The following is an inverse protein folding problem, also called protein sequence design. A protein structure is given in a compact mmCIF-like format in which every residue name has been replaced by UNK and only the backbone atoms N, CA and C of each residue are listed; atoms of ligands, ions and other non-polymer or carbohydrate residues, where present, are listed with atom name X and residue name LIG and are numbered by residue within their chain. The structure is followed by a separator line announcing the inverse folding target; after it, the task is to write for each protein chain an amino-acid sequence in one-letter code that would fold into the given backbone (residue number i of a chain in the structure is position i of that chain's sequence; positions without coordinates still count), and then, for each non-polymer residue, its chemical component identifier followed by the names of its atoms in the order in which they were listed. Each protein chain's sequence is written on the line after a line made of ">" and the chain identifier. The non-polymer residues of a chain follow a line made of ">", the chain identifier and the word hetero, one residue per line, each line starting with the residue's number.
data_IF_417808979574
#
_entry.id   IF_417808979574
#
_cell.length_a   1.000
_cell.length_b   1.000
_cell.length_c   1.000
_cell.angle_alpha   90.00
_cell.angle_beta   90.00
_cell.angle_gamma   90.00
#
_symmetry.space_group_name_H-M   'P 1'
#
loop_
_entity.id
_entity.type
_entity.pdbx_description
1 polymer ?
#
# COMPACT_ATOMS: atom_id res chain seq x y z
N UNK A 1 0.83 -17.48 14.68
CA UNK A 1 2.14 -17.47 14.11
C UNK A 1 2.77 -17.93 15.86
N UNK A 2 2.71 -16.46 16.71
CA UNK A 2 3.69 -16.58 17.95
C UNK A 2 3.32 -17.82 18.50
N UNK A 3 1.95 -18.20 19.31
CA UNK A 3 1.09 -19.65 20.24
C UNK A 3 1.87 -20.54 19.51
N UNK A 4 1.48 -20.84 17.71
CA UNK A 4 2.31 -22.10 17.19
C UNK A 4 3.80 -22.33 16.90
N UNK A 5 4.79 -21.29 17.66
CA UNK A 5 6.07 -21.15 17.84
C UNK A 5 6.59 -21.12 19.94
N UNK A 6 5.26 -21.53 20.76
CA UNK A 6 6.09 -21.24 22.19
C UNK A 6 6.14 -20.18 22.26
N UNK A 7 6.01 -18.19 21.54
CA UNK A 7 6.41 -17.34 21.57
C UNK A 7 4.63 -17.14 22.30
N UNK A 8 4.95 -16.51 23.75
CA UNK A 8 4.56 -15.60 24.70
C UNK A 8 3.43 -14.49 24.07
N UNK A 9 2.24 -14.51 24.07
CA UNK A 9 1.31 -13.41 23.51
C UNK A 9 -0.16 -13.53 24.48
N UNK A 10 0.14 -12.71 25.51
CA UNK A 10 -0.83 -12.89 26.42
C UNK A 10 -2.43 -12.24 26.92
N UNK A 11 -2.13 -10.72 25.52
CA UNK A 11 -2.97 -10.50 25.45
C UNK A 11 -2.89 -10.44 23.79
N UNK A 12 -3.56 -10.81 23.25
CA UNK A 12 -4.18 -10.74 21.19
C UNK A 12 -4.83 -9.45 21.59
N UNK A 13 -4.15 -8.05 20.45
CA UNK A 13 -4.66 -6.57 21.04
C UNK A 13 -4.05 -5.45 22.25
N UNK A 14 -3.45 -6.09 22.83
CA UNK A 14 -2.42 -5.01 23.20
C UNK A 14 -1.18 -4.76 22.60
N UNK A 15 -1.04 -3.38 22.11
CA UNK A 15 -0.05 -3.02 21.06
C UNK A 15 1.34 -3.35 22.04
N UNK A 16 1.50 -3.17 22.91
CA UNK A 16 2.99 -3.79 23.73
C UNK A 16 3.20 -5.45 24.19
N UNK A 17 1.86 -5.75 23.35
CA UNK A 17 1.49 -7.81 23.41
C UNK A 17 2.13 -7.53 21.95
N UNK A 18 1.86 -7.17 21.22
CA UNK A 18 2.28 -7.08 19.55
C UNK A 18 3.49 -6.95 19.34
N UNK A 19 3.74 -5.95 19.50
CA UNK A 19 5.69 -5.63 19.41
C UNK A 19 6.35 -6.70 19.93
N UNK A 20 5.96 -6.99 21.47
CA UNK A 20 7.00 -8.44 22.08
C UNK A 20 6.68 -9.41 21.31
N UNK A 21 5.70 -9.81 20.88
CA UNK A 21 5.23 -10.87 19.99
C UNK A 21 6.35 -10.88 17.98
N UNK A 22 6.07 -9.70 17.86
CA UNK A 22 6.77 -9.00 16.76
C UNK A 22 8.63 -9.62 16.75
N UNK A 23 8.49 -8.85 17.59
CA UNK A 23 10.52 -9.60 18.35
C UNK A 23 10.19 -10.52 18.89
N UNK A 24 9.53 -11.48 19.21
CA UNK A 24 9.71 -12.85 19.49
C UNK A 24 9.96 -13.75 18.16
N UNK A 25 9.17 -13.72 17.14
CA UNK A 25 9.02 -14.12 15.49
C UNK A 25 10.41 -13.90 14.88
N UNK A 26 10.76 -12.59 14.85
CA UNK A 26 12.15 -12.23 14.69
C UNK A 26 12.91 -12.38 14.62
N UNK A 27 13.49 -12.59 16.60
CA UNK A 27 14.45 -13.77 17.06
C UNK A 27 14.31 -15.32 16.78
N UNK A 28 13.39 -15.64 16.30
CA UNK A 28 13.11 -17.61 15.84
C UNK A 28 13.21 -17.20 14.78
N UNK A 29 13.23 -15.97 13.94
CA UNK A 29 13.64 -16.58 12.64
C UNK A 29 15.35 -16.35 12.29
N UNK A 30 15.75 -15.29 13.31
CA UNK A 30 17.15 -15.15 12.87
C UNK A 30 17.70 -16.33 13.85
N UNK A 31 17.48 -17.14 14.38
CA UNK A 31 18.12 -17.94 15.11
C UNK A 31 17.83 -19.30 14.25
N UNK A 32 16.56 -19.69 13.68
CA UNK A 32 16.74 -20.86 12.81
C UNK A 32 17.00 -20.93 11.04
N UNK A 33 16.99 -19.41 10.75
CA UNK A 33 17.54 -18.78 9.52
C UNK A 33 18.09 -17.64 9.48
N UNK A 34 19.70 -17.42 9.85
CA UNK A 34 20.69 -16.34 10.22
C UNK A 34 20.57 -15.98 8.58
N UNK A 35 21.27 -16.57 7.36
CA UNK A 35 21.95 -16.21 6.12
C UNK A 35 20.42 -15.32 5.49
N UNK A 36 19.27 -16.08 5.46
CA UNK A 36 17.92 -15.54 4.98
C UNK A 36 17.53 -13.77 5.49
N UNK A 37 18.10 -13.85 7.12
CA UNK A 37 17.35 -12.57 7.78
C UNK A 37 18.93 -11.84 7.33
N UNK A 38 19.99 -12.25 7.67
CA UNK A 38 21.54 -11.37 7.11
C UNK A 38 21.54 -10.91 5.38
N UNK A 39 20.61 -11.77 4.20
CA UNK A 39 19.88 -11.61 3.51
C UNK A 39 19.02 -10.23 2.83
N UNK A 40 17.75 -10.56 3.70
CA UNK A 40 16.58 -9.64 3.84
C UNK A 40 17.04 -8.34 4.26
N UNK A 41 17.96 -8.23 5.49
CA UNK A 41 18.85 -6.97 5.96
C UNK A 41 19.39 -6.11 4.65
N UNK A 42 20.05 -6.91 3.86
CA UNK A 42 20.54 -6.47 2.77
C UNK A 42 19.95 -6.28 1.81
N UNK A 43 18.82 -6.65 1.48
CA UNK A 43 18.04 -6.09 0.57
C UNK A 43 16.75 -5.14 1.06
N UNK A 44 17.37 -4.60 2.34
CA UNK A 44 16.53 -3.17 2.67
C UNK A 44 17.00 -1.91 2.06
N UNK A 45 18.58 -2.09 1.43
CA UNK A 45 19.11 -0.93 0.20
C UNK A 45 18.30 -0.93 -0.94
N UNK A 46 17.81 -0.01 -1.32
CA UNK A 46 17.04 0.60 -2.42
C UNK A 46 17.70 0.33 -3.63
N UNK A 47 19.26 0.43 -3.76
CA UNK A 47 20.35 0.16 -4.77
C UNK A 47 20.42 -1.05 -4.71
N UNK A 48 20.36 -2.51 -3.98
CA UNK A 48 20.45 -3.30 -3.80
C UNK A 48 19.43 -4.16 -4.54
N UNK A 49 18.21 -3.93 -4.44
CA UNK A 49 16.80 -4.00 -4.57
C UNK A 49 16.80 -3.23 -6.64
N UNK A 50 17.20 -2.75 -6.67
CA UNK A 50 17.15 -2.21 -8.46
C UNK A 50 18.33 -2.83 -9.39
N UNK A 51 19.48 -3.33 -8.39
CA UNK A 51 20.50 -4.22 -9.47
C UNK A 51 20.01 -5.34 -9.19
N UNK A 52 18.62 -5.68 -8.57
CA UNK A 52 18.05 -7.26 -8.92
C UNK A 52 16.62 -6.78 -9.75
N UNK A 53 16.13 -6.04 -9.81
CA UNK A 53 14.57 -5.44 -10.62
C UNK A 53 15.05 -4.96 -11.41
N UNK A 54 16.37 -4.28 -12.05
CA UNK A 54 16.55 -3.17 -13.15
C UNK A 54 16.42 -4.23 -14.68
N UNK A 55 15.70 -3.65 -15.61
CA UNK A 55 15.41 -3.80 -17.06
C UNK A 55 16.74 -4.29 -17.47
N UNK A 56 17.60 -4.22 -17.26
CA UNK A 56 19.18 -4.92 -17.60
C UNK A 56 19.14 -6.07 -17.04
N UNK A 57 19.03 -6.94 -16.20
CA UNK A 57 18.60 -8.40 -15.58
C UNK A 57 17.43 -8.93 -16.43
N UNK A 58 17.91 -9.36 -17.54
CA UNK A 58 17.04 -10.36 -18.85
C UNK A 58 16.99 -11.14 -17.96
N UNK A 59 17.74 -12.07 -16.53
CA UNK A 59 17.35 -13.79 -16.38
C UNK A 59 16.31 -13.53 -15.22
N UNK A 60 15.87 -12.65 -14.81
CA UNK A 60 14.59 -12.44 -13.98
C UNK A 60 14.66 -12.83 -12.46
N UNK A 61 14.17 -13.04 -11.78
CA UNK A 61 14.20 -13.00 -10.38
C UNK A 61 13.31 -13.78 -9.36
N UNK A 62 13.32 -14.13 -8.32
CA UNK A 62 11.68 -14.61 -7.24
C UNK A 62 11.14 -13.17 -6.71
N UNK A 63 10.18 -13.16 -6.77
CA UNK A 63 9.14 -12.37 -5.89
C UNK A 63 8.38 -12.53 -4.94
N UNK A 64 8.02 -12.39 -3.56
CA UNK A 64 7.44 -13.20 -2.81
C UNK A 64 6.57 -11.52 -2.75
N UNK A 65 5.46 -12.00 -2.76
CA UNK A 65 4.21 -10.74 -2.80
C UNK A 65 2.83 -11.56 -2.73
N UNK A 66 2.25 -10.72 -1.40
CA UNK A 66 0.84 -11.36 -0.81
C UNK A 66 -0.46 -11.42 -2.48
N UNK A 67 -0.01 -10.75 -3.15
CA UNK A 67 -0.48 -10.68 -4.32
C UNK A 67 -0.54 -11.90 -5.49
N UNK A 68 0.52 -12.97 -5.42
CA UNK A 68 0.59 -13.72 -5.96
C UNK A 68 0.11 -14.88 -5.12
N UNK A 69 -0.82 -15.33 -6.38
CA UNK A 69 -2.06 -16.45 -6.26
C UNK A 69 -1.47 -18.18 -5.63
N UNK A 70 -0.58 -18.03 -5.88
CA UNK A 70 0.93 -19.46 -5.48
C UNK A 70 0.67 -19.68 -4.49
N UNK A 71 0.40 -20.80 -3.34
CA UNK A 71 0.14 -20.99 -2.34
C UNK A 71 1.26 -20.48 -1.14
N UNK A 72 2.97 -20.61 -2.12
CA UNK A 72 4.14 -19.43 -1.50
C UNK A 72 3.89 -18.25 -1.60
N UNK A 73 3.05 -17.73 -1.95
CA UNK A 73 3.24 -16.02 -1.94
C UNK A 73 4.47 -15.96 -2.95
N UNK A 74 5.12 -17.04 -4.04
CA UNK A 74 6.21 -17.02 -4.49
C UNK A 74 6.21 -17.03 -5.97
N UNK A 75 6.61 -15.87 -6.79
CA UNK A 75 6.76 -16.24 -7.89
C UNK A 75 7.81 -15.54 -8.98
N UNK A 76 8.20 -16.53 -9.88
CA UNK A 76 9.17 -16.12 -10.99
C UNK A 76 8.83 -14.94 -12.25
N UNK A 77 9.80 -13.93 -12.07
CA UNK A 77 9.55 -12.75 -12.51
C UNK A 77 10.32 -12.60 -13.16
N UNK A 78 9.79 -11.93 -14.37
CA UNK A 78 10.51 -11.02 -15.26
C UNK A 78 10.27 -9.75 -15.44
N UNK A 79 10.96 -8.15 -15.34
CA UNK A 79 11.39 -7.08 -15.43
C UNK A 79 11.02 -6.77 -16.76
N UNK A 80 9.96 -6.36 -17.19
CA UNK A 80 8.94 -6.05 -18.59
C UNK A 80 9.26 -4.67 -19.16
N UNK A 81 8.81 -3.53 -18.25
CA UNK A 81 8.49 -2.34 -18.39
C UNK A 81 8.79 -1.19 -17.13
N UNK A 82 9.33 -0.19 -17.05
CA UNK A 82 9.34 0.77 -16.25
C UNK A 82 8.05 1.13 -15.71
N UNK A 83 7.70 1.43 -14.61
CA UNK A 83 6.48 2.28 -14.16
C UNK A 83 6.41 3.37 -13.07
N UNK A 84 5.83 4.41 -12.95
CA UNK A 84 5.70 5.76 -12.02
C UNK A 84 6.06 5.52 -11.07
N UNK A 85 6.50 6.25 -10.31
CA UNK A 85 7.47 6.50 -9.14
C UNK A 85 8.47 5.60 -8.97
N UNK A 86 9.21 4.87 -9.81
CA UNK A 86 10.65 4.12 -9.98
C UNK A 86 9.97 2.89 -9.71
N UNK A 87 8.88 2.23 -9.74
CA UNK A 87 8.23 1.26 -10.11
C UNK A 87 8.64 0.22 -11.22
N UNK A 88 8.42 -0.93 -10.88
CA UNK A 88 9.09 -1.66 -12.46
C UNK A 88 7.65 -2.97 -12.55
N UNK A 89 7.37 -2.69 -13.49
CA UNK A 89 6.21 -3.91 -14.36
C UNK A 89 6.74 -5.16 -14.19
N UNK A 90 6.66 -5.86 -13.65
CA UNK A 90 7.15 -8.02 -13.82
C UNK A 90 6.34 -8.33 -14.44
N UNK A 91 6.46 -9.80 -15.24
CA UNK A 91 5.86 -10.59 -15.75
C UNK A 91 6.34 -12.08 -15.07
N UNK A 92 4.54 -12.86 -14.12
CA UNK A 92 5.15 -14.03 -13.91
C UNK A 92 5.33 -14.73 -15.17
N UNK A 93 7.07 -15.73 -15.35
CA UNK A 93 7.07 -16.36 -16.28
C UNK A 93 6.30 -18.02 -16.29
N UNK A 94 6.08 -18.51 -15.22
CA UNK A 94 4.75 -19.54 -14.92
C UNK A 94 4.18 -18.98 -16.36
N UNK A 95 3.52 -18.15 -16.21
CA UNK A 95 2.26 -17.72 -17.46
C UNK A 95 2.71 -17.70 -18.58
N UNK A 96 2.12 -18.05 -19.56
CA UNK A 96 2.06 -18.51 -20.77
C UNK A 96 2.50 -16.99 -21.58
N UNK A 97 3.25 -16.11 -22.08
CA UNK A 97 2.73 -15.07 -22.84
C UNK A 97 1.82 -14.91 -24.18
N UNK A 98 1.52 -16.20 -24.73
CA UNK A 98 1.51 -15.82 -26.20
C UNK A 98 -0.01 -15.52 -26.56
N UNK A 99 -0.88 -15.99 -25.68
CA UNK A 99 -2.22 -15.14 -25.56
C UNK A 99 -2.46 -13.61 -25.28
N UNK A 100 -1.55 -13.36 -25.44
CA UNK A 100 -1.70 -11.65 -24.91
C UNK A 100 -0.79 -10.72 -26.12
N UNK A 101 0.10 -11.50 -26.37
CA UNK A 101 0.84 -10.88 -27.36
C UNK A 101 0.16 -10.01 -28.61
N UNK A 102 -0.48 -10.38 -29.55
CA UNK A 102 -1.48 -9.93 -30.28
C UNK A 102 -2.79 -9.12 -30.18
N UNK A 103 -3.34 -8.92 -28.51
CA UNK A 103 -4.09 -8.19 -27.80
C UNK A 103 -3.58 -6.83 -28.06
N UNK A 104 -4.71 -5.98 -28.38
CA UNK A 104 -4.90 -4.42 -28.09
C UNK A 104 -4.43 -4.11 -26.64
N UNK A 105 -3.79 -2.19 -26.58
CA UNK A 105 -3.93 -1.89 -25.14
C UNK A 105 -5.09 -2.08 -24.73
N UNK A 106 -6.74 -1.52 -25.12
CA UNK A 106 -7.60 -1.59 -24.56
C UNK A 106 -8.23 -2.71 -23.85
N UNK A 107 -7.79 -3.67 -24.49
CA UNK A 107 -7.71 -5.04 -24.41
C UNK A 107 -7.12 -5.59 -22.96
N UNK A 108 -5.66 -5.12 -23.16
CA UNK A 108 -5.09 -5.42 -21.93
C UNK A 108 -5.45 -4.62 -20.85
N UNK A 109 -5.98 -3.32 -20.82
CA UNK A 109 -6.15 -2.48 -19.76
C UNK A 109 -7.52 -3.34 -18.87
N UNK A 110 -8.48 -4.14 -20.00
CA UNK A 110 -9.64 -4.80 -19.30
C UNK A 110 -8.99 -5.54 -18.77
N UNK A 111 -8.57 -6.54 -19.01
CA UNK A 111 -7.66 -8.10 -18.36
C UNK A 111 -6.98 -7.47 -17.16
N UNK A 112 -6.44 -6.37 -17.08
CA UNK A 112 -5.71 -5.72 -15.88
C UNK A 112 -6.13 -5.28 -14.91
N UNK A 113 -7.26 -4.09 -14.85
CA UNK A 113 -8.16 -3.43 -13.96
C UNK A 113 -9.48 -3.73 -14.10
N UNK A 114 -10.01 -5.35 -14.37
CA UNK A 114 -11.48 -6.02 -14.21
C UNK A 114 -11.24 -6.94 -12.71
N UNK A 115 -12.14 -6.86 -11.88
CA UNK A 115 -12.15 -7.95 -10.94
C UNK A 115 -12.23 -9.26 -11.91
N UNK A 116 -11.39 -10.51 -11.04
CA UNK A 116 -11.57 -11.86 -11.40
C UNK A 116 -13.02 -12.65 -11.84
N UNK A 117 -13.79 -11.61 -10.90
CA UNK A 117 -14.78 -12.01 -11.42
C UNK A 117 -15.91 -11.64 -12.55
N UNK A 118 -15.35 -10.47 -13.24
CA UNK A 118 -15.71 -9.70 -14.02
C UNK A 118 -15.35 -10.17 -15.65
N UNK A 119 -14.74 -11.16 -15.77
CA UNK A 119 -13.50 -11.88 -16.79
C UNK A 119 -14.52 -12.88 -16.92
N UNK A 120 -14.67 -12.84 -18.44
CA UNK A 120 -15.08 -14.01 -19.61
C UNK A 120 -14.35 -15.55 -18.78
N UNK A 121 -15.41 -16.85 -19.32
CA UNK A 121 -14.88 -17.86 -18.83
C UNK A 121 -13.13 -18.00 -18.99
N UNK A 122 -12.88 -17.71 -20.16
CA UNK A 122 -11.76 -18.40 -21.10
C UNK A 122 -10.64 -16.74 -20.54
N UNK A 123 -11.10 -15.95 -20.11
CA UNK A 123 -9.98 -14.80 -19.82
C UNK A 123 -9.36 -14.78 -18.50
N UNK A 124 -8.20 -14.52 -18.64
CA UNK A 124 -7.10 -14.38 -16.89
C UNK A 124 -6.60 -13.19 -17.29
N UNK A 125 -7.03 -12.67 -16.06
CA UNK A 125 -5.88 -11.38 -15.96
C UNK A 125 -4.79 -11.17 -16.33
N UNK A 126 -4.47 -10.09 -16.63
CA UNK A 126 -3.16 -9.88 -16.78
C UNK A 126 -2.00 -10.56 -15.91
N UNK A 127 -1.02 -11.13 -15.92
CA UNK A 127 -0.16 -12.15 -15.10
C UNK A 127 1.21 -11.19 -14.83
N UNK A 128 0.97 -9.58 -14.60
CA UNK A 128 1.80 -8.33 -14.07
C UNK A 128 1.92 -8.15 -12.86
N UNK A 129 2.87 -7.83 -12.42
CA UNK A 129 2.86 -7.32 -11.01
C UNK A 129 3.53 -5.90 -11.15
N UNK A 130 3.47 -4.60 -10.47
CA UNK A 130 4.21 -3.30 -9.97
C UNK A 130 5.09 -3.66 -8.46
N UNK A 131 6.33 -3.79 -9.17
CA UNK A 131 7.14 -3.82 -7.67
C UNK A 131 7.92 -2.29 -7.26
N UNK A 132 7.36 -1.95 -6.22
CA UNK A 132 7.94 -1.03 -5.70
C UNK A 132 9.28 -0.56 -4.72
N UNK A 133 10.38 -0.54 -5.35
CA UNK A 133 11.24 -0.51 -4.69
C UNK A 133 11.62 0.21 -3.34
N UNK A 134 10.91 1.37 -3.02
CA UNK A 134 10.76 1.85 -2.35
C UNK A 134 9.88 1.28 -0.90
N UNK A 135 9.49 0.08 -1.10
CA UNK A 135 8.80 -0.69 -0.12
C UNK A 135 9.04 -1.62 0.09
N UNK A 136 10.65 -2.05 -0.01
CA UNK A 136 11.63 -3.29 0.21
C UNK A 136 10.68 -4.28 0.25
N UNK A 137 10.90 -4.82 -1.14
CA UNK A 137 10.01 -6.10 -1.69
C UNK A 137 10.90 -6.83 -1.40
N UNK A 138 10.62 -8.26 -0.86
CA UNK A 138 11.04 -9.33 -0.54
C UNK A 138 11.48 -10.19 -2.27
N UNK A 139 12.62 -9.90 -2.02
CA UNK A 139 13.05 -10.86 -3.83
C UNK A 139 14.73 -11.35 -3.42
N UNK A 140 14.98 -12.52 -4.80
CA UNK A 140 15.77 -13.13 -4.84
C UNK A 140 15.90 -13.46 -5.98
N UNK A 141 17.47 -13.79 -6.76
CA UNK A 141 18.37 -14.54 -7.33
C UNK A 141 17.52 -15.59 -7.73
N UNK A 142 17.48 -15.92 -9.02
CA UNK A 142 16.85 -17.39 -9.40
C UNK A 142 17.91 -18.65 -9.47
N UNK A 143 19.05 -17.98 -8.68
CA UNK A 143 20.40 -19.13 -8.41
C UNK A 143 19.73 -19.72 -7.08
N UNK A 144 18.67 -19.37 -6.71
CA UNK A 144 18.48 -19.97 -5.46
C UNK A 144 17.18 -21.44 -5.99
N UNK A 145 16.86 -21.40 -7.28
CA UNK A 145 16.20 -22.37 -8.03
C UNK A 145 17.34 -23.64 -8.28
N UNK A 146 19.01 -23.69 -7.50
CA UNK A 146 19.23 -24.79 -8.08
C UNK A 146 19.59 -25.48 -7.08
N UNK A 147 18.73 -25.43 -5.65
CA UNK A 147 17.99 -26.09 -5.24
C UNK A 147 16.56 -27.02 -5.30
N UNK A 148 17.25 -28.38 -5.65
CA UNK A 148 16.00 -29.13 -6.43
C UNK A 148 14.53 -28.84 -5.06
N UNK A 149 14.86 -28.79 -3.52
CA UNK A 149 13.65 -28.88 -2.81
C UNK A 149 13.12 -27.84 -2.68
N UNK A 150 13.47 -26.49 -3.48
CA UNK A 150 12.94 -25.13 -3.59
C UNK A 150 12.65 -25.14 -4.65
N UNK A 151 12.85 -25.63 -5.81
CA UNK A 151 12.15 -25.70 -7.36
C UNK A 151 10.94 -26.33 -7.20
N UNK A 152 11.20 -27.89 -6.46
CA UNK A 152 9.77 -28.68 -6.34
C UNK A 152 8.69 -27.96 -5.24
N UNK A 153 8.87 -27.27 -4.61
CA UNK A 153 8.03 -27.08 -3.55
C UNK A 153 7.35 -25.61 -4.05
N UNK A 154 8.39 -24.85 -5.40
CA UNK A 154 7.67 -23.83 -6.05
C UNK A 154 6.38 -24.26 -6.88
N UNK A 155 7.17 -25.50 -7.23
CA UNK A 155 6.22 -26.16 -8.90
C UNK A 155 6.75 -25.16 -9.82
N UNK A 156 8.45 -25.27 -10.24
CA UNK A 156 8.59 -24.54 -11.20
C UNK A 156 9.42 -25.29 -12.16
N UNK A 157 9.36 -25.22 -13.46
CA UNK A 157 9.02 -25.59 -14.60
C UNK A 157 10.65 -24.87 -15.38
N UNK A 158 11.88 -24.85 -14.87
CA UNK A 158 12.60 -24.24 -16.01
C UNK A 158 12.68 -24.36 -17.74
N UNK A 159 12.09 -25.00 -18.29
CA UNK A 159 11.54 -25.28 -19.53
C UNK A 159 10.79 -24.34 -20.00
N UNK A 160 9.90 -24.25 -19.06
CA UNK A 160 8.65 -23.41 -19.12
C UNK A 160 9.16 -21.87 -18.80
N UNK A 161 9.78 -21.49 -17.92
CA UNK A 161 10.34 -20.04 -17.29
C UNK A 161 10.97 -19.69 -18.65
N UNK A 162 12.12 -20.81 -19.34
CA UNK A 162 13.18 -20.43 -20.48
C UNK A 162 12.61 -19.79 -21.73
N UNK A 163 11.39 -20.53 -21.99
CA UNK A 163 10.56 -20.64 -22.80
C UNK A 163 9.66 -19.09 -23.08
N UNK A 164 8.94 -18.50 -22.33
CA UNK A 164 8.05 -17.54 -21.53
C UNK A 164 9.22 -16.60 -22.30
N UNK A 165 10.39 -16.69 -21.21
CA UNK A 165 11.54 -15.37 -21.03
C UNK A 165 11.40 -15.22 -22.16
N UNK A 166 11.88 -16.35 -23.16
CA UNK A 166 12.33 -15.97 -24.76
C UNK A 166 11.18 -15.07 -25.43
N UNK A 167 10.14 -15.22 -25.33
CA UNK A 167 8.87 -15.23 -25.62
C UNK A 167 8.99 -13.46 -25.58
N UNK A 168 8.79 -13.20 -24.87
CA UNK A 168 8.69 -11.53 -23.50
C UNK A 168 9.95 -10.85 -24.39
N UNK A 169 11.66 -11.12 -24.27
CA UNK A 169 12.31 -10.51 -24.38
C UNK A 169 12.50 -10.30 -26.27
N UNK A 170 11.95 -11.37 -27.44
CA UNK A 170 11.90 -10.61 -28.62
C UNK A 170 10.17 -10.57 -29.35
N UNK A 171 9.28 -10.01 -27.80
CA UNK A 171 8.30 -8.99 -28.56
C UNK A 171 8.46 -7.65 -27.49
N UNK A 172 9.51 -6.45 -27.78
CA UNK A 172 9.68 -5.44 -27.50
C UNK A 172 7.99 -4.31 -27.56
N UNK A 173 7.90 -4.91 -28.83
CA UNK A 173 6.85 -3.94 -29.04
C UNK A 173 5.00 -4.13 -27.76
N UNK A 174 5.15 -6.02 -27.56
CA UNK A 174 4.38 -5.79 -26.46
C UNK A 174 5.14 -5.11 -25.18
N UNK A 175 6.33 -4.71 -24.85
CA UNK A 175 6.59 -4.45 -23.33
C UNK A 175 6.07 -2.72 -23.48
N UNK A 176 6.43 -2.11 -24.66
CA UNK A 176 5.82 -0.80 -24.57
C UNK A 176 4.34 -0.83 -24.63
N UNK A 177 3.42 -1.74 -24.98
CA UNK A 177 1.72 -1.79 -25.43
C UNK A 177 1.24 -2.04 -23.49
N UNK A 178 2.44 -2.81 -22.75
CA UNK A 178 2.44 -3.00 -21.72
C UNK A 178 2.51 -1.69 -20.71
N UNK A 179 3.43 -0.96 -20.87
CA UNK A 179 3.93 0.42 -20.60
C UNK A 179 2.90 1.46 -20.44
N UNK A 180 2.36 1.25 -22.14
CA UNK A 180 1.25 2.52 -22.04
C UNK A 180 -0.02 2.06 -21.67
N UNK A 181 -0.36 1.23 -20.54
CA UNK A 181 -1.38 0.96 -19.95
C UNK A 181 -1.36 1.52 -18.33
N UNK A 182 0.08 2.03 -18.26
CA UNK A 182 -0.26 2.72 -17.03
C UNK A 182 0.39 4.45 -17.16
N UNK A 183 0.55 4.75 -18.09
CA UNK A 183 1.14 6.19 -18.63
C UNK A 183 -0.78 6.94 -18.02
N UNK A 184 -1.53 6.47 -18.56
CA UNK A 184 -3.21 7.07 -18.67
C UNK A 184 -3.26 7.17 -17.21
N UNK A 185 -2.66 6.47 -15.80
CA UNK A 185 -3.19 6.78 -14.91
C UNK A 185 -3.03 8.24 -14.09
N UNK A 186 -3.60 9.15 -14.11
CA UNK A 186 -3.80 10.36 -13.51
C UNK A 186 -3.26 10.20 -12.33
N UNK A 187 -2.22 11.42 -11.81
CA UNK A 187 -2.43 11.61 -10.40
C UNK A 187 -3.23 11.83 -9.62
N UNK A 188 -4.07 11.43 -8.72
CA UNK A 188 -5.49 11.92 -8.16
C UNK A 188 -5.57 13.02 -7.94
N UNK A 189 -6.63 13.37 -8.10
CA UNK A 189 -6.93 15.18 -8.43
C UNK A 189 -6.90 15.15 -6.27
N UNK A 190 -6.31 16.63 -6.43
CA UNK A 190 -6.13 17.38 -5.15
C UNK A 190 -7.44 17.78 -5.07
N UNK A 191 -8.08 17.10 -3.83
CA UNK A 191 -9.33 17.38 -3.27
C UNK A 191 -9.47 18.37 -2.24
N UNK A 192 -9.40 19.63 -2.12
CA UNK A 192 -9.36 21.09 -1.57
C UNK A 192 -10.42 20.69 -0.02
N UNK A 193 -11.12 20.21 -0.40
CA UNK A 193 -12.42 19.67 0.53
C UNK A 193 -12.09 18.80 1.68
N UNK A 194 -11.28 18.07 1.27
CA UNK A 194 -10.68 17.22 2.17
C UNK A 194 -9.33 16.66 2.11
N UNK A 195 -8.30 18.12 2.43
CA UNK A 195 -6.76 18.07 1.80
C UNK A 195 -5.91 17.21 2.93
N UNK A 196 -6.53 16.31 3.73
CA UNK A 196 -6.39 15.23 4.50
C UNK A 196 -6.18 13.87 3.69
N UNK A 197 -6.77 13.31 2.70
CA UNK A 197 -7.13 12.86 2.01
C UNK A 197 -5.64 12.79 0.51
N UNK A 198 -5.30 14.73 0.41
CA UNK A 198 -4.51 14.53 -0.12
C UNK A 198 -3.00 14.09 -0.25
N UNK A 199 -2.64 13.33 0.51
CA UNK A 199 -1.08 13.49 0.94
C UNK A 199 -0.29 12.64 -0.54
N UNK A 200 -1.09 11.69 -1.34
CA UNK A 200 -0.16 11.39 -2.40
C UNK A 200 -0.17 12.23 -3.45
N UNK A 201 -0.65 13.50 -3.55
CA UNK A 201 -0.93 14.36 -4.67
C UNK A 201 -0.04 15.37 -5.16
N UNK A 202 1.02 15.20 -4.70
CA UNK A 202 2.11 16.01 -4.63
C UNK A 202 3.29 16.06 -2.84
N UNK A 203 4.69 16.34 -3.17
CA UNK A 203 5.41 16.59 -2.37
C UNK A 203 5.44 17.82 -2.49
N UNK A 204 5.53 18.49 -1.03
CA UNK A 204 5.71 19.77 -0.86
C UNK A 204 7.13 21.04 -0.97
N UNK A 205 7.60 21.56 -1.42
CA UNK A 205 8.33 22.72 -1.87
C UNK A 205 9.29 22.37 -0.41
N UNK A 206 10.93 23.49 -0.87
CA UNK A 206 11.27 23.00 0.35
C UNK A 206 11.17 24.30 1.34
N UNK A 207 10.14 25.43 0.69
CA UNK A 207 10.08 26.71 1.78
C UNK A 207 8.98 26.09 2.09
N UNK A 208 7.89 25.40 1.65
CA UNK A 208 6.66 25.17 2.71
C UNK A 208 7.01 23.89 3.40
N UNK A 209 8.24 23.02 3.16
CA UNK A 209 8.95 22.36 4.35
C UNK A 209 9.56 22.51 5.36
N UNK A 210 10.04 23.75 5.12
CA UNK A 210 11.40 24.31 6.66
C UNK A 210 9.47 25.49 7.56
N UNK A 211 8.36 25.86 6.39
CA UNK A 211 7.69 26.75 7.38
C UNK A 211 6.60 25.23 8.15
N UNK A 212 6.48 24.77 7.39
CA UNK A 212 5.67 23.00 8.35
C UNK A 212 6.48 23.02 9.39
N UNK A 213 7.81 22.91 9.44
CA UNK A 213 8.69 22.46 10.71
C UNK A 213 8.72 23.55 11.67
N UNK A 214 8.80 24.85 11.15
CA UNK A 214 8.39 26.37 12.00
C UNK A 214 7.04 25.76 12.78
N UNK A 215 5.86 25.63 12.01
CA UNK A 215 4.42 25.83 12.68
C UNK A 215 4.47 24.48 13.58
N UNK A 216 5.04 22.93 13.20
CA UNK A 216 5.43 22.24 14.62
C UNK A 216 5.95 22.29 15.81
N UNK A 217 6.45 23.45 15.58
CA UNK A 217 7.29 23.75 16.90
C UNK A 217 6.99 25.18 17.47
N UNK A 218 5.72 25.98 17.28
CA UNK A 218 5.16 27.11 17.59
C UNK A 218 4.17 26.44 18.72
N UNK A 219 4.00 27.82 19.53
CA UNK A 219 3.04 27.62 21.16
C UNK A 219 1.93 28.09 20.02
N UNK A 220 0.67 27.83 21.13
CA UNK A 220 -1.17 28.28 20.95
C UNK A 220 -1.03 29.97 20.33
N UNK A 221 0.17 30.26 21.20
CA UNK A 221 -0.07 31.97 21.09
C UNK A 221 0.50 32.46 19.77
N UNK A 222 1.81 31.64 19.51
CA UNK A 222 2.27 32.41 18.25
C UNK A 222 1.64 31.62 16.78
N UNK A 223 1.18 30.37 16.80
CA UNK A 223 -0.08 30.43 16.14
C UNK A 223 -1.30 31.40 15.76
N UNK A 224 -1.38 32.15 16.79
CA UNK A 224 -2.50 32.95 16.93
C UNK A 224 -2.26 33.74 15.41
N UNK A 225 -1.13 34.54 15.76
CA UNK A 225 -0.76 35.82 15.15
C UNK A 225 0.42 35.13 13.60
N UNK A 226 0.81 33.62 13.81
CA UNK A 226 1.51 33.56 12.34
C UNK A 226 0.51 32.92 11.08
N UNK A 227 0.67 33.83 9.76
CA UNK A 227 -0.04 33.75 9.00
C UNK A 227 1.11 33.79 7.58
N UNK A 228 1.48 32.79 7.31
CA UNK A 228 2.05 32.10 6.40
C UNK A 228 1.56 31.80 4.58
N UNK A 229 2.40 32.31 3.83
CA UNK A 229 1.68 32.26 2.95
C UNK A 229 2.57 30.61 1.83
N UNK A 230 1.86 29.94 1.79
CA UNK A 230 1.95 28.67 1.21
C UNK A 230 1.80 28.25 -0.29
N UNK A 231 3.19 27.53 -0.98
CA UNK A 231 3.25 27.41 -2.38
C UNK A 231 2.13 26.35 -2.61
N UNK A 232 2.03 25.35 -1.37
CA UNK A 232 1.17 24.23 -1.76
C UNK A 232 -0.21 24.71 -1.25
N UNK A 233 -1.42 24.28 -2.40
CA UNK A 233 -2.45 25.27 -1.68
C UNK A 233 -3.46 23.99 -1.07
N UNK A 234 -2.96 22.66 -0.67
CA UNK A 234 -3.43 22.09 1.02
C UNK A 234 -2.96 22.70 2.19
N UNK A 235 -1.95 23.26 1.89
CA UNK A 235 -1.29 23.38 3.28
C UNK A 235 -2.43 24.33 4.21
N UNK A 236 -3.29 25.49 3.54
CA UNK A 236 -3.76 26.72 4.33
C UNK A 236 -5.03 25.79 4.72
N UNK A 237 -5.51 25.32 4.38
CA UNK A 237 -6.76 24.17 5.13
C UNK A 237 -6.03 23.01 6.50
N UNK A 238 -5.05 22.67 5.67
CA UNK A 238 -4.30 21.55 6.36
C UNK A 238 -3.44 22.81 8.31
N UNK A 239 -3.45 23.93 8.11
CA UNK A 239 -3.28 24.72 9.13
C UNK A 239 -4.37 24.95 9.95
N UNK A 240 -5.75 25.28 9.21
CA UNK A 240 -6.66 25.53 10.11
C UNK A 240 -6.93 23.92 10.28
N UNK A 241 -7.26 22.84 9.80
CA UNK A 241 -7.60 21.89 10.18
C UNK A 241 -6.84 21.24 11.75
N UNK A 242 -5.30 21.74 11.87
CA UNK A 242 -4.00 21.85 12.60
C UNK A 242 -4.35 22.60 13.60
N UNK A 243 -4.64 23.73 13.85
CA UNK A 243 -4.89 24.56 15.04
C UNK A 243 -6.32 24.47 15.58
N UNK A 244 -7.05 24.01 14.74
CA UNK A 244 -8.35 23.67 15.24
C UNK A 244 -8.64 22.34 16.11
N UNK A 245 -7.88 21.24 15.49
CA UNK A 245 -7.53 19.66 16.48
C UNK A 245 -7.01 20.24 17.83
N UNK A 246 -5.99 20.97 17.92
CA UNK A 246 -4.66 20.64 18.98
C UNK A 246 -4.65 21.98 19.93
N UNK A 247 -5.12 23.49 19.28
CA UNK A 247 -5.00 24.82 19.99
C UNK A 247 -5.75 25.54 19.42
N UNK A 248 -7.56 25.06 19.70
CA UNK A 248 -8.63 25.53 18.84
C UNK A 248 -8.80 27.33 19.62
N UNK A 249 -8.02 27.40 20.48
CA UNK A 249 -8.04 29.31 20.86
C UNK A 249 -7.22 30.15 20.15
N UNK A 250 -6.34 29.24 19.15
CA UNK A 250 -5.16 29.88 18.03
C UNK A 250 -6.31 30.68 16.92
N UNK A 251 -7.54 29.90 16.72
CA UNK A 251 -8.37 30.00 15.82
C UNK A 251 -8.96 31.70 15.85
N UNK A 252 -8.78 32.69 14.36
CA UNK A 252 -9.21 33.59 13.85
C UNK A 252 -10.96 33.16 13.79
N UNK A 253 -11.68 34.13 13.95
CA UNK A 253 -13.34 34.01 13.73
C UNK A 253 -13.63 32.94 12.36
N UNK A 254 -12.35 33.97 11.27
CA UNK A 254 -13.01 33.34 10.20
C UNK A 254 -12.72 31.85 9.85
N UNK A 255 -11.38 31.37 10.24
CA UNK A 255 -11.02 30.20 10.41
C UNK A 255 -11.68 28.83 11.15
N UNK A 256 -12.17 29.57 12.12
CA UNK A 256 -13.29 28.51 13.29
C UNK A 256 -14.45 28.47 12.40
N UNK A 257 -15.09 30.04 11.45
CA UNK A 257 -16.24 29.20 10.45
C UNK A 257 -15.90 28.50 9.27
N UNK A 258 -14.55 28.71 8.93
CA UNK A 258 -14.18 27.19 7.91
C UNK A 258 -14.00 26.20 8.35
N UNK A 259 -13.74 25.60 9.45
CA UNK A 259 -13.30 24.86 10.57
C UNK A 259 -14.87 24.08 10.32
N UNK A 260 -15.92 24.89 10.98
CA UNK A 260 -17.28 24.31 11.52
C UNK A 260 -18.32 24.12 10.31
N UNK A 261 -17.74 24.74 9.43
CA UNK A 261 -18.28 24.18 7.53
C UNK A 261 -17.97 22.77 7.48
N UNK A 262 -16.51 22.78 7.49
CA UNK A 262 -15.48 21.64 7.34
C UNK A 262 -16.48 20.22 8.09
N UNK A 263 -16.40 20.49 9.37
CA UNK A 263 -16.98 19.48 10.49
C UNK A 263 -18.03 18.97 10.01
N UNK A 264 -19.00 19.95 10.01
CA UNK A 264 -20.69 19.84 9.94
C UNK A 264 -21.05 18.80 8.08
N UNK A 265 -20.00 19.23 7.42
CA UNK A 265 -20.05 18.34 6.14
C UNK A 265 -19.18 17.08 6.12
N UNK A 266 -18.46 16.63 7.20
CA UNK A 266 -17.31 15.57 7.24
C UNK A 266 -18.17 14.81 7.99
N UNK A 267 -19.02 15.20 9.21
CA UNK A 267 -19.25 14.69 9.88
C UNK A 267 -21.36 13.77 9.22
N UNK A 268 -21.60 15.03 8.57
CA UNK A 268 -23.24 14.71 8.19
C UNK A 268 -22.69 13.12 7.22
N UNK A 269 -21.29 13.31 6.72
CA UNK A 269 -20.69 12.09 5.45
C UNK A 269 -20.15 11.01 6.71
N UNK A 270 -20.29 10.94 7.88
CA UNK A 270 -19.40 9.95 8.63
C UNK A 270 -20.70 9.02 9.36
N UNK A 271 -21.80 10.20 9.48
CA UNK A 271 -23.14 9.49 10.62
C UNK A 271 -23.64 8.42 9.37
N UNK A 272 -24.09 8.78 8.18
CA UNK A 272 -24.36 7.96 7.33
C UNK A 272 -23.62 6.51 7.21
N UNK A 273 -22.45 6.33 7.10
CA UNK A 273 -21.82 5.07 7.39
C UNK A 273 -21.48 4.61 8.46
N UNK A 274 -21.63 5.73 9.84
CA UNK A 274 -21.70 4.67 11.13
C UNK A 274 -23.12 3.84 11.25
N UNK A 275 -24.23 4.78 11.11
CA UNK A 275 -25.61 4.00 10.53
C UNK A 275 -25.78 2.69 9.90
N UNK A 276 -24.97 2.53 8.79
CA UNK A 276 -25.23 1.66 7.88
C UNK A 276 -24.58 0.49 8.45
N UNK A 277 -22.97 0.80 9.19
CA UNK A 277 -22.29 0.24 9.69
C UNK A 277 -23.07 -0.36 10.78
N UNK A 278 -23.40 0.11 11.98
CA UNK A 278 -23.95 -0.52 12.72
C UNK A 278 -25.33 -1.32 12.34
N UNK A 279 -26.62 -0.97 11.72
CA UNK A 279 -27.27 -1.74 11.23
C UNK A 279 -26.57 -3.24 10.77
N UNK A 280 -25.38 -3.03 9.83
CA UNK A 280 -25.27 -4.44 9.48
C UNK A 280 -23.40 -5.22 10.85
N UNK A 281 -23.12 -4.60 11.73
CA UNK A 281 -22.97 -4.92 13.12
C UNK A 281 -24.90 -6.02 13.79
N UNK A 282 -25.53 -5.19 14.27
CA UNK A 282 -27.01 -5.55 14.88
C UNK A 282 -27.00 -7.07 14.05
N UNK A 283 -27.37 -6.77 12.55
CA UNK A 283 -27.48 -7.74 12.40
C UNK A 283 -27.01 -9.12 12.29
N UNK A 284 -26.01 -9.46 13.02
CA UNK A 284 -24.79 -10.46 13.18
C UNK A 284 -25.40 -11.10 14.48
N UNK A 285 -25.67 -12.33 14.47
CA UNK A 285 -26.22 -12.72 15.81
C UNK A 285 -25.68 -12.95 16.64
N UNK A 286 -24.71 -13.49 16.82
CA UNK A 286 -23.58 -13.22 18.06
C UNK A 286 -22.83 -11.95 18.53
N UNK A 287 -23.07 -10.66 19.40
CA UNK A 287 -21.78 -10.40 20.06
C UNK A 287 -21.54 -10.23 21.13
N UNK A 288 -20.28 -10.64 21.48
CA UNK A 288 -20.04 -11.18 23.18
C UNK A 288 -20.30 -10.11 24.23
N UNK A 289 -20.07 -10.15 25.20
CA UNK A 289 -20.62 -8.90 26.09
C UNK A 289 -19.53 -7.95 25.82
N UNK A 290 -18.25 -8.08 25.87
CA UNK A 290 -17.41 -6.70 25.41
C UNK A 290 -17.29 -6.20 24.05
N UNK A 291 -17.55 -7.06 23.27
CA UNK A 291 -18.16 -6.06 21.90
C UNK A 291 -19.66 -5.38 21.85
N UNK A 292 -20.67 -5.98 22.75
CA UNK A 292 -21.95 -5.12 23.31
C UNK A 292 -21.67 -3.50 23.80
N UNK A 293 -20.43 -4.21 24.71
CA UNK A 293 -20.01 -2.98 25.50
C UNK A 293 -19.61 -1.68 24.69
N UNK A 294 -18.75 -2.16 23.64
CA UNK A 294 -17.85 -1.36 23.18
C UNK A 294 -18.89 -0.50 22.22
N UNK A 295 -20.17 -1.07 21.69
CA UNK A 295 -20.99 -0.75 20.33
C UNK A 295 -22.07 0.22 21.20
N UNK A 296 -22.52 -0.10 22.61
CA UNK A 296 -22.80 1.06 23.88
C UNK A 296 -22.10 1.99 23.93
N UNK A 297 -20.83 2.09 24.15
CA UNK A 297 -19.93 3.52 24.40
C UNK A 297 -19.53 4.37 22.76
N UNK A 298 -19.70 3.37 21.92
CA UNK A 298 -19.22 4.43 20.51
C UNK A 298 -20.82 5.03 20.44
N UNK A 299 -21.59 4.25 20.53
CA UNK A 299 -23.25 4.83 20.66
C UNK A 299 -23.13 6.10 21.02
N UNK A 300 -22.83 6.47 22.58
CA UNK A 300 -23.09 7.27 23.40
C UNK A 300 -22.04 8.79 22.77
N UNK A 301 -20.70 7.68 22.70
CA UNK A 301 -19.66 9.45 21.95
C UNK A 301 -20.49 9.29 20.86
N UNK A 302 -20.66 9.23 20.10
CA UNK A 302 -21.31 9.68 18.42
C UNK A 302 -22.64 10.93 18.83
N UNK A 303 -23.56 10.42 20.32
CA UNK A 303 -23.88 11.30 20.75
C UNK A 303 -23.91 12.49 21.22
N UNK A 304 -22.51 12.79 21.94
CA UNK A 304 -21.56 13.39 22.69
C UNK A 304 -20.79 14.31 21.71
N UNK A 305 -20.59 13.70 20.25
CA UNK A 305 -19.81 14.83 19.61
C UNK A 305 -21.07 15.28 18.73
N UNK A 306 -22.26 14.71 18.55
CA UNK A 306 -23.30 15.36 17.27
C UNK A 306 -23.97 16.70 18.53
N UNK A 307 -23.69 16.55 19.56
CA UNK A 307 -23.96 17.87 20.64
C UNK A 307 -23.34 18.79 20.90
N UNK A 308 -21.83 18.85 20.62
CA UNK A 308 -21.16 19.56 20.88
C UNK A 308 -20.51 20.25 19.25
#
# INVERSE_FOLDING_TARGET
>A
MSKANGILHDNAHDALSDVKATIGIFKLVKEKQPKLVDYLFRMRDKRKILELIGLDNKEGFLLVDKYVADKSKTAVVLSIAPAKHQKVIVWDLKKDPSKYLDKTTDELKKLYFSDSKNLDEDEERLPIFQVNPSKMPIISPLSILKDEKIKERLGVDLKIIAKNRKTLLERPDFLEKIRSIFEDNEDFPVDLSFPETSLYCGFLTDEDTITCRAISAMGEKELSDFHPIFHDDRLDNLLVHYKARNFPKSLTTNEKKTWDDFKNKRLEFLLKRYETSMKQIESKKELNKDQEFALKELYYWVQRVIEN
#
